data_IF_736879160114
#
_entry.id   IF_736879160114
#
_cell.length_a   1.000
_cell.length_b   1.000
_cell.length_c   1.000
_cell.angle_alpha   90.00
_cell.angle_beta   90.00
_cell.angle_gamma   90.00
#
_symmetry.space_group_name_H-M   'P 1'
#
loop_
_entity.id
_entity.type
_entity.pdbx_description
1 polymer ?
#
# COMPACT_ATOMS: atom_id res chain seq x y z
N UNK A 1 -2.02 15.54 -25.79
CA UNK A 1 -3.73 16.48 -26.00
C UNK A 1 -4.45 15.85 -25.22
N UNK A 2 -4.58 14.41 -26.05
CA UNK A 2 -5.02 13.23 -25.06
C UNK A 2 -4.29 12.54 -24.07
N UNK A 3 -3.45 12.69 -23.45
CA UNK A 3 -2.66 12.72 -22.32
C UNK A 3 -2.91 12.86 -20.95
N UNK A 4 -3.48 13.85 -21.38
CA UNK A 4 -3.85 14.68 -19.83
C UNK A 4 -5.18 14.10 -19.64
N UNK A 5 -6.00 14.50 -20.92
CA UNK A 5 -7.34 13.76 -21.02
C UNK A 5 -7.79 12.44 -20.51
N UNK A 6 -7.07 11.53 -20.91
CA UNK A 6 -6.87 10.36 -20.30
C UNK A 6 -6.58 10.08 -18.95
N UNK A 7 -5.69 11.00 -18.48
CA UNK A 7 -5.55 10.48 -16.89
C UNK A 7 -6.87 10.98 -15.97
N UNK A 8 -6.95 12.35 -16.77
CA UNK A 8 -8.62 12.88 -15.87
C UNK A 8 -9.77 12.06 -15.63
N UNK A 9 -9.40 11.38 -16.90
CA UNK A 9 -11.09 10.78 -17.31
C UNK A 9 -11.10 9.31 -16.14
N UNK A 10 -9.56 8.57 -16.42
CA UNK A 10 -9.24 7.56 -15.41
C UNK A 10 -9.52 7.84 -13.85
N UNK A 11 -9.06 9.33 -13.50
CA UNK A 11 -8.76 9.29 -11.96
C UNK A 11 -10.61 10.00 -11.84
N UNK A 12 -11.48 10.35 -12.55
CA UNK A 12 -13.30 10.50 -12.62
C UNK A 12 -13.47 9.00 -12.66
N UNK A 13 -13.45 8.57 -13.39
CA UNK A 13 -13.66 7.06 -13.25
C UNK A 13 -13.36 6.21 -12.16
N UNK A 14 -12.42 6.37 -11.11
CA UNK A 14 -11.72 5.72 -10.02
C UNK A 14 -12.80 6.01 -8.74
N UNK A 15 -13.22 7.50 -9.10
CA UNK A 15 -14.41 7.75 -7.97
C UNK A 15 -15.36 6.70 -7.65
N UNK A 16 -15.65 5.48 -8.03
CA UNK A 16 -16.34 4.03 -7.96
C UNK A 16 -15.26 3.51 -6.69
N UNK A 17 -14.44 3.58 -6.86
CA UNK A 17 -13.41 2.93 -5.57
C UNK A 17 -13.92 3.97 -3.91
N UNK A 18 -14.68 4.68 -4.41
CA UNK A 18 -15.00 5.42 -2.78
C UNK A 18 -15.21 4.10 -1.77
N UNK A 19 -15.96 3.48 -1.95
CA UNK A 19 -16.27 2.70 -0.66
C UNK A 19 -15.10 1.60 -0.04
N UNK A 20 -14.56 1.03 -1.10
CA UNK A 20 -13.12 0.11 -0.85
C UNK A 20 -11.76 0.76 0.13
N UNK A 21 -12.06 2.53 -0.66
CA UNK A 21 -11.13 3.25 0.08
C UNK A 21 -11.25 3.69 1.16
N UNK A 22 -12.73 4.54 1.68
CA UNK A 22 -13.11 3.96 3.08
C UNK A 22 -12.81 2.91 3.96
N UNK A 23 -13.34 1.61 3.10
CA UNK A 23 -12.97 0.25 4.05
C UNK A 23 -11.48 0.20 4.64
N UNK A 24 -10.93 1.04 3.69
CA UNK A 24 -8.86 0.81 3.98
C UNK A 24 -8.44 1.75 4.82
N UNK A 25 -9.15 3.15 5.04
CA UNK A 25 -9.14 4.37 5.99
C UNK A 25 -9.37 3.58 7.43
N UNK A 26 -10.86 3.19 7.61
CA UNK A 26 -10.87 2.49 8.23
C UNK A 26 -10.36 1.43 9.31
N UNK A 27 -9.62 0.31 8.60
CA UNK A 27 -8.95 -0.25 8.99
C UNK A 27 -7.52 0.07 9.64
N UNK A 28 -7.12 1.21 8.39
CA UNK A 28 -5.80 2.00 8.85
C UNK A 28 -6.12 2.58 10.47
N UNK A 29 -6.96 3.40 10.44
CA UNK A 29 -7.55 4.24 11.45
C UNK A 29 -7.44 2.73 13.22
N UNK A 30 -8.32 2.19 12.80
CA UNK A 30 -8.30 1.10 14.15
C UNK A 30 -7.32 0.81 14.19
N UNK A 31 -6.24 0.30 13.29
CA UNK A 31 -5.07 -0.51 13.45
C UNK A 31 -3.95 0.57 14.57
N UNK A 32 -4.04 1.88 13.63
CA UNK A 32 -3.25 3.03 14.57
C UNK A 32 -3.84 3.14 16.29
N UNK A 33 -5.10 3.33 16.04
CA UNK A 33 -5.85 3.63 17.42
C UNK A 33 -5.38 2.37 18.56
N UNK A 34 -5.08 1.43 18.11
CA UNK A 34 -4.89 0.03 18.83
C UNK A 34 -3.21 0.34 19.05
N UNK A 35 -2.60 1.58 18.46
CA UNK A 35 -1.08 1.44 18.78
C UNK A 35 -0.29 0.40 17.68
N UNK A 36 -0.81 -0.09 17.18
CA UNK A 36 0.10 -0.74 15.68
C UNK A 36 0.24 0.38 14.72
N UNK A 37 0.81 -0.77 13.65
CA UNK A 37 1.97 0.26 12.90
C UNK A 37 1.44 -0.14 10.93
N UNK A 38 1.66 0.41 10.38
CA UNK A 38 1.69 0.62 8.97
C UNK A 38 3.23 -0.13 8.06
N UNK A 39 2.82 -1.32 7.46
CA UNK A 39 3.99 -1.84 6.68
C UNK A 39 3.42 -1.58 4.98
N UNK A 40 4.52 -1.26 4.23
CA UNK A 40 4.28 -1.09 2.99
C UNK A 40 5.17 -1.63 2.12
N UNK A 41 5.16 -2.11 1.18
CA UNK A 41 5.83 -2.52 -0.38
C UNK A 41 5.13 -2.72 -0.98
N UNK A 42 6.41 -2.26 -2.40
CA UNK A 42 6.44 -2.74 -3.67
C UNK A 42 7.20 -2.75 -4.42
N UNK A 43 7.33 -2.78 -5.99
CA UNK A 43 8.27 -2.74 -6.90
C UNK A 43 8.75 -1.68 -7.15
N UNK A 44 9.98 -1.24 -7.84
CA UNK A 44 10.05 -0.22 -8.74
C UNK A 44 9.25 1.54 -8.48
N UNK A 45 8.33 1.96 -9.05
CA UNK A 45 8.09 2.96 -9.08
C UNK A 45 6.48 3.19 -8.01
N UNK A 46 5.59 1.71 -7.61
CA UNK A 46 5.32 1.22 -6.48
C UNK A 46 6.12 1.31 -5.24
N UNK A 47 7.69 0.74 -5.38
CA UNK A 47 8.71 1.04 -4.15
C UNK A 47 8.50 2.31 -3.83
N UNK A 48 8.83 3.27 -4.59
CA UNK A 48 8.82 4.61 -4.41
C UNK A 48 7.62 5.53 -3.45
N UNK A 49 6.50 4.58 -4.10
CA UNK A 49 5.34 5.13 -3.43
C UNK A 49 4.99 4.44 -2.01
N UNK A 50 5.64 3.45 -1.88
CA UNK A 50 5.28 2.54 -0.54
C UNK A 50 6.24 3.61 0.50
N UNK A 51 7.62 3.99 0.36
CA UNK A 51 8.35 5.35 0.97
C UNK A 51 7.94 6.49 1.26
N UNK A 52 7.06 6.63 0.02
CA UNK A 52 6.47 8.07 -0.13
C UNK A 52 5.00 8.03 0.87
N UNK A 53 4.11 7.16 0.72
CA UNK A 53 3.25 6.86 2.11
C UNK A 53 3.61 7.17 3.30
N UNK A 54 5.00 5.98 3.59
CA UNK A 54 5.39 6.04 4.72
C UNK A 54 5.84 6.73 5.21
N UNK A 55 6.88 7.95 4.16
CA UNK A 55 7.21 9.29 4.91
C UNK A 55 5.62 10.36 5.37
N UNK A 56 4.66 10.04 4.70
CA UNK A 56 3.34 10.94 5.46
C UNK A 56 2.43 10.73 6.40
N UNK A 57 2.82 9.29 6.78
CA UNK A 57 2.18 8.81 7.84
C UNK A 57 3.55 9.29 9.16
N UNK A 58 4.70 9.08 8.84
CA UNK A 58 5.68 9.40 9.95
C UNK A 58 6.09 10.94 10.17
N UNK A 59 6.01 12.07 9.36
CA UNK A 59 5.85 12.93 9.35
C UNK A 59 4.54 13.90 9.54
N UNK A 60 4.45 14.26 8.71
CA UNK A 60 2.92 14.59 8.32
C UNK A 60 2.23 14.95 7.03
N UNK A 61 1.10 14.91 6.96
CA UNK A 61 0.63 15.20 5.31
C UNK A 61 0.23 16.59 5.48
N UNK A 62 -1.29 16.96 5.96
CA UNK A 62 -1.82 18.68 6.03
C UNK A 62 -1.88 18.83 7.50
N UNK A 63 -2.41 18.43 8.37
CA UNK A 63 -2.19 18.77 9.70
C UNK A 63 -1.40 18.59 10.77
N UNK A 64 -0.96 19.67 11.55
CA UNK A 64 -0.17 19.21 12.59
C UNK A 64 -0.41 17.89 13.19
N UNK A 65 0.20 16.81 13.78
CA UNK A 65 -0.15 15.93 14.73
C UNK A 65 0.90 15.10 14.63
N UNK A 66 1.16 14.00 15.82
CA UNK A 66 1.68 13.17 16.25
C UNK A 66 2.35 11.84 15.29
N UNK A 67 3.50 11.94 15.44
CA UNK A 67 4.28 11.10 13.75
C UNK A 67 3.05 9.62 14.23
N UNK A 68 2.97 9.01 13.23
CA UNK A 68 2.03 8.00 13.33
C UNK A 68 3.26 6.06 12.64
N UNK A 69 3.25 5.27 13.74
CA UNK A 69 4.42 4.32 12.52
C UNK A 69 3.74 3.44 11.41
N UNK A 70 5.05 4.15 10.57
CA UNK A 70 4.68 3.79 9.42
C UNK A 70 6.40 3.40 8.74
N UNK A 71 6.31 2.19 8.10
CA UNK A 71 7.68 1.38 7.61
C UNK A 71 7.19 1.09 6.28
N UNK A 72 8.24 1.35 5.39
CA UNK A 72 8.43 0.49 3.81
C UNK A 72 9.50 -0.22 3.95
N UNK A 73 9.25 -1.52 3.71
CA UNK A 73 10.41 -2.32 3.50
C UNK A 73 11.14 -2.12 2.47
N UNK A 74 11.30 -1.31 1.43
CA UNK A 74 12.23 -0.88 0.20
C UNK A 74 13.00 -0.16 0.47
N UNK A 75 13.68 0.14 1.59
CA UNK A 75 14.56 1.08 2.00
C UNK A 75 16.14 0.58 2.43
N UNK A 76 15.68 -0.62 3.00
CA UNK A 76 17.11 -0.85 3.41
C UNK A 76 17.54 -1.79 2.14
N UNK A 77 18.52 -1.23 2.03
CA UNK A 77 19.59 -2.35 0.50
C UNK A 77 20.20 -3.77 1.23
N UNK A 78 20.99 -3.43 2.26
CA UNK A 78 21.43 -4.60 2.95
C UNK A 78 20.54 -6.21 3.09
N UNK A 79 19.67 -5.58 3.35
CA UNK A 79 18.01 -6.13 3.53
C UNK A 79 17.56 -6.93 2.14
N UNK A 80 17.16 -6.12 1.46
CA UNK A 80 17.21 -6.21 -0.18
C UNK A 80 18.14 -7.11 -0.58
N UNK A 81 19.05 -6.67 -0.71
CA UNK A 81 19.85 -7.52 -1.45
C UNK A 81 20.86 -8.87 -0.81
N UNK A 82 20.84 -8.99 0.29
CA UNK A 82 20.99 -10.25 1.12
C UNK A 82 20.15 -10.93 0.98
N UNK A 83 18.82 -11.12 1.07
CA UNK A 83 17.31 -11.76 0.99
C UNK A 83 17.47 -12.24 -1.06
N UNK A 84 17.94 -10.98 -1.49
CA UNK A 84 18.06 -11.53 -3.07
C UNK A 84 18.84 -12.60 -3.17
N UNK A 85 20.14 -12.10 -2.91
CA UNK A 85 21.12 -13.35 -3.02
C UNK A 85 21.15 -14.67 -2.27
N UNK A 86 20.97 -14.69 -1.46
CA UNK A 86 21.28 -15.84 -0.04
C UNK A 86 19.65 -16.39 -0.76
N UNK A 87 18.89 -16.06 -1.23
CA UNK A 87 17.45 -17.19 -1.30
C UNK A 87 16.54 -16.51 -2.64
N UNK A 88 15.67 -15.88 -2.47
CA UNK A 88 15.16 -15.41 -4.25
C UNK A 88 15.05 -13.96 -3.81
N UNK A 89 14.27 -13.53 -5.05
CA UNK A 89 14.15 -11.93 -4.70
C UNK A 89 12.27 -12.02 -4.59
N UNK A 90 12.08 -13.52 -4.90
CA UNK A 90 10.62 -13.94 -4.50
C UNK A 90 10.08 -13.21 -3.04
N UNK A 91 11.25 -13.59 -2.08
CA UNK A 91 11.49 -13.61 -0.57
C UNK A 91 11.46 -13.06 -0.27
N UNK A 92 11.68 -11.62 -0.68
CA UNK A 92 12.14 -10.11 -0.29
C UNK A 92 11.15 -9.26 0.88
N UNK A 93 10.37 -9.45 0.78
CA UNK A 93 8.79 -9.09 1.52
C UNK A 93 8.29 -10.15 2.46
N UNK A 94 8.13 -11.27 2.23
CA UNK A 94 8.18 -12.43 2.90
C UNK A 94 8.94 -12.31 4.08
N UNK A 95 10.53 -12.53 3.82
CA UNK A 95 11.46 -12.71 5.16
C UNK A 95 11.11 -11.34 5.99
N UNK A 96 10.81 -10.29 5.44
CA UNK A 96 10.68 -9.21 6.48
C UNK A 96 9.33 -9.08 7.09
N UNK A 97 8.22 -9.33 6.52
CA UNK A 97 6.82 -9.79 7.25
C UNK A 97 7.23 -10.87 8.63
N UNK A 98 7.90 -11.45 8.33
CA UNK A 98 7.82 -12.69 9.14
C UNK A 98 8.99 -11.93 10.66
N UNK A 99 9.56 -10.95 10.58
CA UNK A 99 9.99 -10.62 11.41
C UNK A 99 9.19 -9.20 12.34
N UNK A 100 8.79 -8.36 11.28
CA UNK A 100 8.40 -6.99 11.49
C UNK A 100 6.78 -6.94 11.55
N UNK A 101 5.68 -7.77 11.39
CA UNK A 101 4.55 -7.81 11.04
C UNK A 101 4.02 -8.43 12.14
N UNK A 102 2.63 -7.32 13.04
CA UNK A 102 2.18 -8.54 14.30
C UNK A 102 1.17 -8.43 13.65
N UNK A 103 0.34 -8.93 14.78
CA UNK A 103 -1.39 -8.94 14.81
C UNK A 103 -1.77 -7.88 15.07
N UNK A 104 -2.79 -7.39 14.24
CA UNK A 104 -3.45 -6.32 13.71
C UNK A 104 -2.76 -5.00 13.57
N UNK A 105 -1.51 -5.33 12.90
CA UNK A 105 -0.82 -4.01 12.13
C UNK A 105 -1.61 -4.19 10.69
N UNK A 106 -1.48 -3.05 9.63
CA UNK A 106 -2.03 -3.27 8.56
C UNK A 106 -1.00 -2.79 7.60
N UNK A 107 -1.33 -3.96 6.49
CA UNK A 107 -0.18 -3.90 5.42
C UNK A 107 -0.81 -3.39 4.16
N UNK A 108 0.28 -3.09 3.49
CA UNK A 108 -0.27 -2.25 2.19
C UNK A 108 0.83 -2.29 1.28
N UNK A 109 0.05 -3.73 -0.03
CA UNK A 109 1.18 -4.70 -1.16
C UNK A 109 0.71 -3.26 -2.38
N UNK A 110 1.76 -2.86 -3.07
CA UNK A 110 1.53 -2.19 -4.43
C UNK A 110 1.89 -2.92 -5.33
N UNK A 111 1.22 -3.21 -6.57
CA UNK A 111 1.34 -4.01 -7.56
C UNK A 111 0.18 -3.78 -8.81
N UNK A 112 0.99 -2.94 -9.92
CA UNK A 112 -0.20 -2.39 -10.87
C UNK A 112 -0.22 -3.54 -11.94
N UNK A 113 0.63 -4.81 -12.07
CA UNK A 113 -0.29 -5.91 -12.54
C UNK A 113 -1.16 -6.91 -11.43
N UNK A 114 -1.16 -6.95 -10.05
CA UNK A 114 -1.77 -7.47 -9.42
C UNK A 114 -1.20 -8.35 -9.13
N UNK A 115 0.18 -9.54 -9.68
CA UNK A 115 0.71 -10.54 -10.06
C UNK A 115 2.42 -10.49 -9.58
N UNK A 116 2.90 -9.75 -8.83
CA UNK A 116 4.14 -10.03 -8.50
C UNK A 116 3.76 -10.48 -7.34
N UNK A 117 5.36 -12.18 -7.60
CA UNK A 117 5.11 -12.95 -6.62
C UNK A 117 6.00 -12.40 -5.49
N UNK A 118 6.91 -11.57 -5.43
CA UNK A 118 7.60 -11.24 -3.83
C UNK A 118 6.15 -10.37 -3.45
N UNK A 119 5.76 -9.71 -3.86
CA UNK A 119 4.54 -9.02 -3.25
C UNK A 119 3.39 -9.73 -2.93
N UNK A 120 2.78 -10.70 -3.54
CA UNK A 120 2.04 -11.88 -3.31
C UNK A 120 2.31 -12.80 -2.06
N UNK A 121 3.81 -13.45 -1.57
CA UNK A 121 4.43 -13.89 -0.90
C UNK A 121 4.55 -12.78 0.75
N UNK A 122 4.64 -11.89 0.35
CA UNK A 122 4.91 -10.53 1.54
C UNK A 122 3.00 -10.59 2.15
N UNK A 123 2.46 -9.90 1.24
CA UNK A 123 1.10 -10.04 1.39
C UNK A 123 0.52 -11.47 2.33
N UNK A 124 0.64 -12.52 1.59
CA UNK A 124 0.20 -14.18 2.28
C UNK A 124 0.92 -13.74 3.89
N UNK A 125 2.22 -13.73 3.78
CA UNK A 125 2.79 -13.95 5.40
C UNK A 125 2.28 -12.74 6.26
N UNK A 126 2.15 -11.44 6.11
CA UNK A 126 1.16 -10.26 6.89
C UNK A 126 -0.07 -11.21 7.17
N UNK A 127 -0.85 -11.52 6.76
CA UNK A 127 -2.47 -12.35 6.97
C UNK A 127 -2.09 -13.33 7.88
N UNK A 128 -1.15 -14.29 7.63
CA UNK A 128 -0.93 -15.40 8.08
C UNK A 128 -0.02 -14.68 9.97
N UNK A 129 0.26 -13.94 9.64
CA UNK A 129 0.74 -13.06 10.77
C UNK A 129 -0.23 -11.98 11.67
N UNK A 130 -1.73 -12.47 11.00
CA UNK A 130 -2.68 -11.74 11.91
C UNK A 130 -3.11 -10.14 11.42
N UNK A 131 -2.09 -9.51 10.68
CA UNK A 131 -2.67 -8.21 9.80
C UNK A 131 -3.44 -8.27 9.02
N UNK A 132 -3.87 -7.22 8.73
CA UNK A 132 -4.99 -6.67 7.73
C UNK A 132 -4.18 -6.54 6.39
N UNK A 133 -4.52 -6.75 5.43
CA UNK A 133 -3.88 -6.34 4.45
C UNK A 133 -4.90 -5.61 3.54
N UNK A 134 -4.29 -4.96 2.67
CA UNK A 134 -4.36 -3.79 1.61
C UNK A 134 -3.92 -3.98 0.24
N UNK A 135 -4.47 -3.66 -1.04
CA UNK A 135 -3.89 -4.13 -1.90
C UNK A 135 -3.82 -2.92 -2.87
N UNK A 136 -3.26 -2.07 -3.18
CA UNK A 136 -3.14 -1.07 -4.63
C UNK A 136 -2.87 -2.09 -5.85
N UNK A 137 -3.71 -2.22 -6.77
CA UNK A 137 -3.58 -2.94 -7.50
C UNK A 137 -4.17 -2.13 -8.83
N UNK A 138 -3.72 -2.56 -10.30
CA UNK A 138 -4.11 -2.08 -11.74
C UNK A 138 -5.22 -3.54 -12.06
N UNK A 139 -4.71 -3.33 -12.98
CA UNK A 139 -5.98 -4.34 -14.60
C UNK A 139 -7.25 -4.89 -13.99
N UNK A 140 -7.15 -6.32 -13.71
CA UNK A 140 -8.44 -6.37 -13.03
C UNK A 140 -7.99 -7.24 -11.37
N UNK A 141 -6.38 -6.60 -10.85
CA UNK A 141 -6.24 -7.17 -9.70
C UNK A 141 -5.33 -8.29 -9.72
N UNK A 142 -5.20 -9.25 -10.66
CA UNK A 142 -4.19 -10.27 -10.79
C UNK A 142 -4.59 -11.10 -9.87
N UNK A 143 -3.61 -11.84 -9.46
CA UNK A 143 -3.40 -13.20 -8.20
C UNK A 143 -3.96 -12.65 -6.48
N UNK A 144 -2.95 -10.81 -6.72
CA UNK A 144 -3.51 -9.96 -5.52
C UNK A 144 -4.44 -9.97 -4.73
N UNK A 145 -5.46 -9.52 -6.19
CA UNK A 145 -6.92 -9.31 -5.62
C UNK A 145 -7.41 -10.18 -4.72
N UNK A 146 -7.74 -11.57 -5.19
CA UNK A 146 -8.22 -12.25 -4.55
C UNK A 146 -7.81 -13.28 -2.92
N UNK A 147 -6.87 -12.22 -2.78
CA UNK A 147 -5.67 -12.86 -1.34
C UNK A 147 -6.12 -11.80 0.06
N UNK A 148 -6.40 -10.62 -0.11
CA UNK A 148 -6.10 -9.89 0.78
C UNK A 148 -7.58 -9.26 1.22
N UNK A 149 -7.01 -8.39 2.44
CA UNK A 149 -9.18 -7.87 2.56
C UNK A 149 -9.47 -6.98 2.27
N UNK A 150 -8.50 -6.00 1.39
CA UNK A 150 -8.97 -4.97 0.75
C UNK A 150 -8.54 -4.35 -0.46
N UNK A 151 -9.07 -4.88 -1.74
CA UNK A 151 -8.14 -4.97 -2.87
C UNK A 151 -8.61 -3.37 -3.39
N UNK A 152 -7.75 -2.53 -3.60
CA UNK A 152 -8.18 -1.29 -4.48
C UNK A 152 -7.19 -1.52 -6.22
N UNK A 153 -8.67 -1.63 -7.14
CA UNK A 153 -8.34 -2.11 -8.29
C UNK A 153 -8.36 -0.71 -9.07
N UNK A 154 -7.57 -0.39 -9.44
CA UNK A 154 -7.22 0.59 -10.98
C UNK A 154 -8.08 0.27 -12.19
N UNK A 155 -8.83 0.09 -13.25
CA UNK A 155 -9.02 -0.25 -14.06
C UNK A 155 -8.57 0.24 -15.25
N UNK A 156 -7.12 -0.12 -15.45
CA UNK A 156 -6.34 0.62 -16.42
C UNK A 156 -5.15 -1.04 -16.70
N UNK A 157 -4.97 -0.72 -17.95
CA UNK A 157 -3.57 -1.65 -18.51
C UNK A 157 -2.36 -0.99 -18.66
N UNK A 158 -2.57 0.34 -18.95
CA UNK A 158 -1.12 1.16 -18.54
C UNK A 158 -0.44 1.27 -17.29
N UNK A 159 0.45 1.00 -16.96
CA UNK A 159 1.35 1.02 -15.44
C UNK A 159 1.68 2.42 -15.04
N UNK A 160 1.77 3.33 -15.70
CA UNK A 160 2.12 4.63 -15.57
C UNK A 160 0.89 5.55 -15.15
N UNK A 161 -0.24 5.25 -15.56
CA UNK A 161 -2.08 5.87 -15.34
C UNK A 161 -2.41 5.00 -14.27
N UNK A 162 -1.90 3.67 -13.95
CA UNK A 162 -2.26 3.42 -12.76
C UNK A 162 -1.47 3.90 -11.73
N UNK A 163 0.16 4.21 -11.98
CA UNK A 163 0.89 4.48 -10.64
C UNK A 163 0.26 5.93 -10.63
N UNK A 164 0.08 6.66 -11.13
CA UNK A 164 -0.51 7.89 -11.49
C UNK A 164 -1.46 8.05 -10.63
N UNK A 165 -2.70 7.52 -10.20
CA UNK A 165 -4.15 7.21 -10.10
C UNK A 165 -4.01 6.82 -8.53
N UNK A 166 -3.04 5.22 -8.30
CA UNK A 166 -2.29 4.55 -6.99
C UNK A 166 -1.63 6.08 -6.04
N UNK A 167 -0.92 6.91 -6.30
CA UNK A 167 -0.47 8.42 -5.28
C UNK A 167 -1.45 8.91 -5.06
N UNK A 168 -2.94 9.21 -6.08
CA UNK A 168 -3.95 9.91 -5.91
C UNK A 168 -4.55 9.19 -4.67
N UNK A 169 -4.87 8.36 -4.99
CA UNK A 169 -5.63 7.52 -4.19
C UNK A 169 -5.50 7.44 -2.79
N UNK A 170 -3.15 6.88 -2.47
CA UNK A 170 -2.53 7.52 -1.57
C UNK A 170 -2.88 8.47 -0.67
N UNK A 171 -2.65 9.53 -1.28
CA UNK A 171 -2.34 10.74 -0.47
C UNK A 171 -3.92 10.85 -0.17
N UNK A 172 -5.16 10.53 -0.36
CA UNK A 172 -6.45 10.65 -0.40
C UNK A 172 -6.97 9.96 1.22
N UNK A 173 -5.77 8.61 1.01
CA UNK A 173 -6.23 7.64 1.93
C UNK A 173 -5.17 8.23 3.49
N UNK A 174 -4.25 9.31 3.18
CA UNK A 174 -3.62 9.98 4.12
C UNK A 174 -3.93 11.28 4.83
N UNK A 175 -4.88 11.84 3.79
CA UNK A 175 -5.92 12.63 4.29
C UNK A 175 -7.03 12.20 4.89
N UNK A 176 -7.63 11.52 4.72
CA UNK A 176 -8.84 11.09 5.58
C UNK A 176 -8.51 10.30 6.80
N UNK A 177 -7.14 9.41 6.75
CA UNK A 177 -6.24 8.94 7.91
C UNK A 177 -6.27 9.88 9.32
N UNK A 178 -5.73 10.94 8.78
CA UNK A 178 -5.66 12.14 9.42
C UNK A 178 -6.23 12.98 10.31
N UNK A 179 -7.34 13.02 9.16
CA UNK A 179 -8.32 13.94 9.89
C UNK A 179 -8.92 12.96 10.79
N UNK A 180 -9.44 12.06 10.36
CA UNK A 180 -10.28 10.53 11.53
C UNK A 180 -9.68 10.64 13.13
N UNK A 181 -7.74 10.89 13.04
CA UNK A 181 -7.31 10.64 14.24
C UNK A 181 -7.04 11.98 14.98
N UNK A 182 -7.53 12.79 14.47
CA UNK A 182 -7.63 14.23 14.96
C UNK A 182 -8.93 14.90 15.36
N UNK A 183 -9.97 14.17 14.74
CA UNK A 183 -11.49 14.77 14.98
C UNK A 183 -12.06 13.99 16.23
N UNK A 184 -11.37 13.29 17.18
CA UNK A 184 -11.28 13.13 18.32
C UNK A 184 -10.56 13.64 19.75
#
# INVERSE_FOLDING_TARGET
LSFFDDISQLIKTSSNLTPIIMNSVNLITKSLRNGKKIILFGNGGSAADAQHIAAEFVGRFNLERKSLPAIALTSDSSILTSISNDYSFDLVFSRQCESLVSKNDVVIGISTSGNSINVKNGLKTAKKNGAKTIALLGNNGGNIGSIVDCPIIVKSKSTPRIQEVHRVISHLICDLVEQDLINE
#
